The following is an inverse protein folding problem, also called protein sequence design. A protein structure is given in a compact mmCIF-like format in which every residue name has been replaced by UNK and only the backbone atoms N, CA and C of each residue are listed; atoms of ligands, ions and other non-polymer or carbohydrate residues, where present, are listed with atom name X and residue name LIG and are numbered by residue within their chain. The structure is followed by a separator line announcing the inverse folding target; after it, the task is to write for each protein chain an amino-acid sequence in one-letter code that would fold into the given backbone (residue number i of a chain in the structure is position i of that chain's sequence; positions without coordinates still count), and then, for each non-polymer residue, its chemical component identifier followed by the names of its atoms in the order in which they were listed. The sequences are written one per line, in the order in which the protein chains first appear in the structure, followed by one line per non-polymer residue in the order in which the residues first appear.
data_IF_103875399599
#
_entry.id   IF_103875399599
#
_cell.length_a   1.000
_cell.length_b   1.000
_cell.length_c   1.000
_cell.angle_alpha   90.00
_cell.angle_beta   90.00
_cell.angle_gamma   90.00
#
_symmetry.space_group_name_H-M   'P 1'
#
loop_
_entity.id
_entity.type
_entity.pdbx_description
1 polymer ?
#
# COMPACT_ATOMS: atom_id res chain seq x y z
N UNK A 1 28.76 -11.05 -6.80
CA UNK A 1 29.32 -11.37 -7.11
C UNK A 1 27.93 -12.78 -6.33
N UNK A 2 28.18 -14.13 -7.12
CA UNK A 2 26.86 -15.05 -6.85
C UNK A 2 27.17 -16.07 -5.24
N UNK A 3 26.15 -15.37 -4.59
CA UNK A 3 25.93 -16.56 -3.47
C UNK A 3 25.54 -17.78 -4.15
N UNK A 4 26.16 -19.00 -3.19
CA UNK A 4 25.56 -20.59 -3.73
C UNK A 4 24.77 -20.46 -3.14
N UNK A 5 23.83 -21.68 -3.57
CA UNK A 5 22.06 -22.02 -3.09
C UNK A 5 21.69 -22.43 -1.44
N UNK A 6 23.42 -22.95 -1.24
CA UNK A 6 23.55 -23.49 0.61
C UNK A 6 23.49 -21.51 1.24
N UNK A 7 24.55 -21.04 0.44
CA UNK A 7 24.74 -19.34 1.59
C UNK A 7 23.34 -18.61 1.27
N UNK A 8 22.67 -18.54 -0.14
CA UNK A 8 21.09 -18.34 -0.18
C UNK A 8 19.94 -18.97 0.84
N UNK A 9 20.25 -19.94 1.48
CA UNK A 9 18.88 -20.44 2.03
C UNK A 9 19.47 -20.35 3.31
N UNK A 10 20.95 -19.98 4.12
CA UNK A 10 21.29 -19.98 5.08
C UNK A 10 21.09 -18.38 5.43
N UNK A 11 21.53 -17.08 4.54
CA UNK A 11 20.76 -16.10 4.87
C UNK A 11 19.25 -15.64 4.34
N UNK A 12 18.72 -16.26 4.46
CA UNK A 12 17.00 -16.39 4.02
C UNK A 12 16.56 -16.73 5.25
N UNK A 13 17.39 -18.08 5.81
CA UNK A 13 16.25 -18.56 6.99
C UNK A 13 16.99 -17.35 8.32
N UNK A 14 17.97 -16.88 8.51
CA UNK A 14 18.54 -16.35 9.38
C UNK A 14 17.73 -14.82 9.43
N UNK A 15 17.43 -13.88 8.01
CA UNK A 15 16.48 -12.99 8.05
C UNK A 15 15.32 -13.52 8.46
N UNK A 16 14.57 -14.91 8.18
CA UNK A 16 13.35 -15.12 8.50
C UNK A 16 13.29 -15.06 10.54
N UNK A 17 14.60 -15.83 10.86
CA UNK A 17 14.27 -15.92 12.33
C UNK A 17 14.60 -14.94 13.01
N UNK A 18 15.09 -13.97 12.30
CA UNK A 18 15.70 -12.80 12.87
C UNK A 18 14.41 -11.49 13.25
N UNK A 19 13.32 -11.70 11.94
CA UNK A 19 12.19 -11.03 11.79
C UNK A 19 11.38 -11.70 12.81
N UNK A 20 11.08 -12.94 13.26
CA UNK A 20 10.85 -13.24 14.76
C UNK A 20 11.42 -13.15 15.85
N UNK A 21 12.00 -13.37 16.06
CA UNK A 21 13.10 -13.06 17.37
C UNK A 21 13.46 -12.08 18.21
N UNK A 22 13.53 -11.08 17.02
CA UNK A 22 14.25 -9.44 17.15
C UNK A 22 15.37 -9.83 18.06
N UNK A 23 16.13 -10.12 18.22
CA UNK A 23 17.68 -10.77 18.03
C UNK A 23 18.61 -11.56 17.58
N UNK A 24 19.82 -11.94 17.67
CA UNK A 24 20.68 -12.15 16.84
C UNK A 24 20.61 -13.79 17.47
N UNK A 25 20.55 -14.27 15.86
CA UNK A 25 20.25 -16.06 15.88
C UNK A 25 21.63 -16.65 15.66
N UNK A 26 21.67 -17.83 16.98
CA UNK A 26 23.03 -18.84 17.03
C UNK A 26 22.61 -19.71 15.21
N UNK A 27 23.98 -19.90 15.01
CA UNK A 27 23.98 -20.87 14.23
C UNK A 27 23.08 -22.25 14.46
N UNK A 28 22.97 -22.72 15.30
CA UNK A 28 22.54 -23.78 15.83
C UNK A 28 21.34 -24.07 15.34
N UNK A 29 20.58 -22.76 15.31
CA UNK A 29 19.10 -22.46 15.35
C UNK A 29 18.79 -22.55 13.89
N UNK A 30 19.59 -22.11 12.82
CA UNK A 30 19.32 -22.12 11.39
C UNK A 30 20.12 -23.42 11.27
N UNK A 31 20.56 -24.26 11.68
CA UNK A 31 21.17 -26.00 11.44
C UNK A 31 20.05 -26.09 11.65
N UNK A 32 19.02 -26.48 12.92
CA UNK A 32 17.80 -27.16 12.99
C UNK A 32 16.74 -26.74 11.94
N UNK A 33 16.15 -25.15 11.86
CA UNK A 33 15.69 -25.15 10.49
C UNK A 33 15.88 -25.90 9.54
N UNK A 34 17.60 -25.61 8.39
CA UNK A 34 17.99 -26.14 7.83
C UNK A 34 18.14 -27.44 7.71
N UNK A 35 18.25 -28.58 8.55
CA UNK A 35 17.92 -30.12 8.68
C UNK A 35 19.69 -30.13 8.67
N UNK A 36 20.38 -29.64 8.50
CA UNK A 36 22.25 -29.25 8.18
C UNK A 36 23.20 -29.58 9.46
N UNK A 37 24.40 -29.85 9.29
CA UNK A 37 25.33 -30.04 10.09
C UNK A 37 25.17 -28.16 10.36
N UNK A 38 25.41 -28.30 11.48
CA UNK A 38 25.95 -27.34 12.75
C UNK A 38 27.52 -26.44 12.19
N UNK A 39 28.46 -27.36 12.41
CA UNK A 39 29.69 -26.78 11.45
C UNK A 39 29.45 -26.29 9.85
N UNK A 40 28.84 -27.50 9.21
CA UNK A 40 28.90 -26.63 8.08
C UNK A 40 28.02 -25.35 7.87
N UNK A 41 26.73 -25.02 8.66
CA UNK A 41 26.19 -23.61 8.65
C UNK A 41 27.08 -22.57 9.39
N UNK A 42 28.06 -23.05 10.23
CA UNK A 42 29.29 -22.12 10.68
C UNK A 42 30.11 -21.37 9.83
N UNK A 43 30.42 -22.20 9.03
CA UNK A 43 31.53 -22.21 8.33
C UNK A 43 31.04 -21.11 7.04
N UNK A 44 29.95 -21.48 6.62
CA UNK A 44 29.32 -20.98 5.57
C UNK A 44 28.69 -18.77 6.06
N UNK A 45 28.67 -18.42 7.96
CA UNK A 45 28.06 -17.62 8.42
C UNK A 45 29.52 -17.21 8.70
N UNK A 46 30.77 -17.89 8.68
CA UNK A 46 31.85 -17.27 8.16
C UNK A 46 31.97 -16.06 6.67
N UNK A 47 31.60 -17.14 5.68
CA UNK A 47 32.02 -16.42 4.78
C UNK A 47 31.01 -15.40 4.47
N UNK A 48 29.66 -15.66 4.57
CA UNK A 48 28.83 -14.64 4.78
C UNK A 48 29.25 -13.12 5.42
N UNK A 49 30.06 -13.63 6.49
CA UNK A 49 30.59 -12.13 7.79
C UNK A 49 31.37 -11.36 6.73
N UNK A 50 32.83 -12.58 6.12
CA UNK A 50 33.41 -12.03 5.18
C UNK A 50 33.00 -11.13 3.40
N UNK A 51 31.68 -11.36 3.44
CA UNK A 51 31.20 -11.04 2.34
C UNK A 51 30.27 -9.69 2.98
N UNK A 52 30.71 -8.78 4.02
CA UNK A 52 30.12 -8.19 4.89
C UNK A 52 28.40 -8.08 5.01
N UNK A 53 27.84 -9.38 4.63
CA UNK A 53 26.30 -10.02 4.67
C UNK A 53 25.32 -10.21 5.89
N UNK A 54 26.46 -10.37 7.07
CA UNK A 54 25.83 -10.84 7.96
C UNK A 54 27.15 -9.93 9.38
N UNK A 55 26.76 -9.63 10.61
CA UNK A 55 27.41 -9.38 11.98
C UNK A 55 27.46 -11.06 12.46
N UNK A 56 28.51 -11.06 13.32
CA UNK A 56 28.75 -11.76 14.46
C UNK A 56 28.49 -11.02 16.12
N UNK A 57 27.92 -11.28 16.72
CA UNK A 57 27.22 -10.64 17.87
C UNK A 57 28.48 -11.61 19.03
N UNK A 58 29.81 -11.58 19.78
CA UNK A 58 30.24 -12.18 20.39
C UNK A 58 29.79 -12.45 22.04
N UNK A 59 29.95 -13.74 22.46
CA UNK A 59 29.04 -13.99 23.85
C UNK A 59 28.09 -15.18 24.14
N UNK A 60 27.75 -15.08 25.34
CA UNK A 60 26.75 -16.37 25.53
C UNK A 60 25.24 -16.31 25.17
N UNK A 61 25.09 -14.95 24.88
CA UNK A 61 23.48 -14.47 24.43
C UNK A 61 24.21 -13.74 22.97
N UNK A 62 25.48 -14.18 22.50
CA UNK A 62 25.92 -13.65 20.45
C UNK A 62 24.62 -15.09 19.49
N UNK A 63 25.17 -14.50 18.67
CA UNK A 63 24.76 -15.04 17.68
C UNK A 63 25.31 -14.08 15.99
N UNK A 64 23.82 -14.40 15.25
CA UNK A 64 24.10 -13.27 13.80
C UNK A 64 23.10 -12.75 13.74
N UNK A 65 23.21 -11.47 13.15
CA UNK A 65 22.30 -10.42 12.57
C UNK A 65 22.11 -10.24 11.29
N UNK A 66 21.85 -10.33 10.12
CA UNK A 66 21.70 -9.72 9.04
C UNK A 66 21.99 -8.10 8.34
N UNK A 67 22.74 -7.62 7.62
CA UNK A 67 23.25 -6.28 7.54
C UNK A 67 22.13 -6.26 6.55
N UNK A 68 22.30 -4.38 6.32
CA UNK A 68 21.51 -4.10 5.09
C UNK A 68 22.14 -4.73 3.45
N UNK A 69 23.29 -5.30 3.34
CA UNK A 69 23.91 -6.08 2.56
C UNK A 69 23.09 -7.26 1.97
N UNK A 70 22.79 -7.86 3.01
CA UNK A 70 21.81 -9.56 3.05
C UNK A 70 20.52 -9.00 2.40
N UNK A 71 20.13 -7.78 2.79
CA UNK A 71 18.67 -7.64 2.08
C UNK A 71 19.01 -7.23 0.33
N UNK A 72 19.75 -6.99 0.11
CA UNK A 72 20.25 -5.98 -0.84
C UNK A 72 20.42 -7.60 -2.00
N UNK A 73 21.09 -8.28 -1.49
CA UNK A 73 22.03 -9.23 -2.14
C UNK A 73 20.73 -10.33 -2.52
N UNK A 74 19.92 -10.68 -1.24
CA UNK A 74 18.66 -11.75 -1.48
C UNK A 74 17.77 -10.77 -2.42
N UNK A 75 17.61 -9.59 -2.43
CA UNK A 75 16.18 -8.99 -3.59
C UNK A 75 16.97 -9.12 -5.20
N UNK A 76 18.78 -9.06 -5.11
CA UNK A 76 19.24 -9.29 -6.51
C UNK A 76 18.86 -10.70 -7.06
N UNK A 77 19.02 -11.26 -6.26
CA UNK A 77 19.05 -13.09 -6.47
C UNK A 77 17.64 -14.01 -7.16
N UNK A 78 16.80 -12.71 -7.19
CA UNK A 78 15.40 -13.40 -7.66
C UNK A 78 14.51 -12.71 -8.64
N UNK A 79 15.36 -12.36 -9.77
CA UNK A 79 14.78 -11.19 -10.63
C UNK A 79 13.68 -12.15 -11.91
N UNK A 80 13.46 -13.19 -11.55
CA UNK A 80 12.57 -14.08 -11.90
C UNK A 80 11.00 -13.81 -11.43
N UNK A 81 11.53 -13.66 -10.24
CA UNK A 81 9.57 -13.39 -9.47
C UNK A 81 9.68 -11.90 -8.82
N UNK A 82 10.28 -10.79 -9.21
CA UNK A 82 10.31 -9.59 -8.96
C UNK A 82 9.01 -9.22 -9.99
N UNK A 83 8.00 -8.59 -9.27
CA UNK A 83 6.71 -7.36 -9.88
C UNK A 83 7.64 -6.39 -10.42
N UNK A 84 7.00 -6.16 -12.14
CA UNK A 84 8.40 -5.28 -12.54
C UNK A 84 7.41 -3.77 -12.32
N UNK A 85 8.84 -2.98 -11.84
CA UNK A 85 8.12 -1.46 -11.32
C UNK A 85 8.51 -0.96 -12.79
N UNK A 86 7.23 -0.31 -13.28
CA UNK A 86 7.16 0.47 -14.62
C UNK A 86 8.16 2.06 -14.72
N UNK A 87 8.32 2.45 -15.68
CA UNK A 87 9.12 3.71 -15.82
C UNK A 87 8.37 4.14 -17.43
N UNK A 88 7.42 5.40 -16.77
CA UNK A 88 6.79 6.12 -18.01
C UNK A 88 7.55 7.81 -18.45
N UNK A 89 7.67 7.81 -19.55
CA UNK A 89 8.46 8.91 -20.25
C UNK A 89 7.26 9.74 -20.86
N UNK A 90 7.17 11.38 -20.13
CA UNK A 90 5.88 12.25 -20.42
C UNK A 90 4.84 11.18 -20.48
N UNK A 91 3.72 10.41 -20.42
CA UNK A 91 2.73 9.62 -19.87
C UNK A 91 2.80 8.42 -20.42
N UNK A 92 3.75 7.98 -21.57
CA UNK A 92 4.14 7.09 -22.10
C UNK A 92 4.82 5.62 -21.34
N UNK A 93 4.55 4.14 -21.27
CA UNK A 93 5.67 3.46 -20.76
C UNK A 93 6.66 3.19 -21.66
N UNK A 94 7.65 3.17 -21.06
CA UNK A 94 8.91 2.79 -21.46
C UNK A 94 9.08 0.99 -21.66
N UNK A 95 9.11 0.40 -22.87
CA UNK A 95 8.98 -1.20 -23.21
C UNK A 95 10.16 -1.10 -22.70
N UNK A 96 10.77 -2.73 -21.90
CA UNK A 96 11.80 -3.17 -22.06
C UNK A 96 12.81 -2.52 -21.33
N UNK A 97 12.50 -1.50 -20.22
CA UNK A 97 12.84 -0.61 -19.50
C UNK A 97 12.13 -0.86 -18.05
N UNK A 98 12.46 -1.30 -16.83
CA UNK A 98 12.12 -1.31 -15.40
C UNK A 98 13.28 -0.90 -14.49
N UNK A 99 12.89 -0.12 -13.54
CA UNK A 99 13.09 0.18 -12.52
C UNK A 99 13.43 -0.95 -11.56
N UNK A 100 15.06 -1.25 -10.82
CA UNK A 100 15.35 -1.87 -9.88
C UNK A 100 15.42 -1.62 -8.06
N UNK A 101 16.03 -0.78 -8.48
CA UNK A 101 15.92 0.37 -7.38
C UNK A 101 15.94 1.99 -7.35
N UNK A 102 15.26 2.59 -6.33
CA UNK A 102 15.02 4.27 -5.88
C UNK A 102 15.43 4.31 -4.75
N UNK A 103 17.14 5.55 -4.69
CA UNK A 103 17.32 5.76 -3.69
C UNK A 103 17.33 7.31 -3.89
N UNK A 104 16.80 7.99 -2.29
CA UNK A 104 16.60 9.23 -2.75
C UNK A 104 18.08 10.03 -2.19
N UNK A 105 18.76 11.05 -2.27
CA UNK A 105 19.87 11.68 -2.50
C UNK A 105 19.86 12.79 -1.56
N UNK A 106 18.97 13.99 -1.54
CA UNK A 106 18.99 14.86 -0.90
C UNK A 106 17.65 15.09 -0.16
N UNK A 107 17.22 14.22 0.65
CA UNK A 107 15.87 14.19 1.36
C UNK A 107 15.91 15.70 2.22
N UNK A 108 16.80 15.59 3.16
CA UNK A 108 17.16 16.34 4.13
C UNK A 108 17.63 18.16 3.49
N UNK A 109 17.31 18.21 1.81
CA UNK A 109 17.94 19.71 1.58
C UNK A 109 16.08 20.58 1.56
N UNK A 110 16.25 21.50 1.56
CA UNK A 110 15.02 22.14 2.21
C UNK A 110 14.53 22.21 0.91
N UNK A 111 15.38 22.69 -0.30
CA UNK A 111 14.73 23.29 -1.96
C UNK A 111 14.35 22.15 -2.93
N UNK A 112 15.18 21.14 -2.50
CA UNK A 112 15.42 19.99 -3.50
C UNK A 112 15.30 18.65 -2.78
N UNK A 113 14.69 17.78 -3.43
CA UNK A 113 14.24 16.56 -3.39
C UNK A 113 14.92 15.46 -4.72
N UNK A 114 16.10 14.77 -4.71
CA UNK A 114 16.49 14.52 -5.49
C UNK A 114 16.55 12.97 -5.51
N UNK A 115 16.93 12.24 -6.59
CA UNK A 115 16.59 10.78 -6.42
C UNK A 115 17.51 9.56 -7.52
N UNK A 116 17.86 9.09 -7.06
CA UNK A 116 19.00 7.55 -8.60
C UNK A 116 17.72 6.54 -8.19
N UNK A 117 17.69 6.77 -9.82
CA UNK A 117 16.51 5.53 -10.26
C UNK A 117 17.49 4.32 -10.97
N UNK A 118 17.70 3.47 -10.77
CA UNK A 118 18.93 2.24 -11.29
C UNK A 118 17.64 1.49 -12.30
N UNK A 119 17.60 1.41 -13.30
CA UNK A 119 17.12 0.90 -14.01
C UNK A 119 17.89 -0.40 -14.99
N UNK A 120 17.01 -1.34 -15.62
CA UNK A 120 17.24 -2.74 -16.45
C UNK A 120 16.34 -1.88 -17.85
N UNK A 121 17.86 -2.16 -18.97
CA UNK A 121 17.33 -1.26 -19.87
C UNK A 121 18.32 -0.63 -20.27
N UNK A 122 18.26 0.54 -21.30
CA UNK A 122 19.37 1.62 -21.77
C UNK A 122 18.92 2.71 -21.07
N UNK A 123 19.64 3.28 -20.26
CA UNK A 123 19.46 4.90 -20.16
C UNK A 123 19.30 5.92 -21.13
N UNK A 124 20.04 5.45 -22.48
CA UNK A 124 19.94 6.18 -23.55
C UNK A 124 18.61 6.41 -24.19
N UNK A 125 17.39 5.70 -23.46
CA UNK A 125 16.00 6.36 -23.73
C UNK A 125 15.67 7.19 -23.77
N UNK A 126 16.38 7.46 -22.40
CA UNK A 126 15.87 9.14 -21.67
C UNK A 126 16.72 10.27 -21.91
N UNK A 127 16.63 11.69 -21.61
CA UNK A 127 16.94 12.81 -21.83
C UNK A 127 17.05 13.64 -21.08
N UNK A 128 18.10 14.83 -21.04
CA UNK A 128 17.88 15.82 -19.69
C UNK A 128 16.46 16.56 -20.06
N UNK A 129 15.56 16.75 -18.52
CA UNK A 129 14.48 17.57 -18.91
C UNK A 129 13.21 16.39 -19.34
N UNK A 130 13.33 15.21 -19.58
CA UNK A 130 12.40 14.33 -19.43
C UNK A 130 11.61 14.12 -18.28
N UNK A 131 9.93 14.10 -18.78
CA UNK A 131 9.58 13.56 -17.12
C UNK A 131 9.19 12.33 -16.79
N UNK A 132 9.50 11.90 -15.69
CA UNK A 132 9.09 10.31 -16.19
C UNK A 132 8.73 10.25 -14.14
N UNK A 133 7.56 9.37 -14.53
CA UNK A 133 6.85 8.82 -13.44
C UNK A 133 7.07 7.29 -13.37
N UNK A 134 7.48 6.43 -11.88
CA UNK A 134 7.89 5.39 -11.73
C UNK A 134 7.21 5.16 -10.62
N UNK A 135 6.46 3.43 -10.75
CA UNK A 135 5.43 2.59 -10.27
C UNK A 135 4.46 2.60 -10.91
N UNK A 136 3.16 2.39 -10.37
CA UNK A 136 2.94 2.17 -8.77
C UNK A 136 4.27 0.71 -8.22
N UNK A 137 4.65 0.50 -7.49
CA UNK A 137 5.58 -0.04 -6.77
C UNK A 137 4.50 -1.54 -6.06
N UNK A 138 4.32 -2.35 -5.95
CA UNK A 138 3.65 -3.50 -6.02
C UNK A 138 3.00 -3.97 -4.58
N UNK A 139 3.48 -3.51 -3.68
CA UNK A 139 3.81 -3.15 -2.17
C UNK A 139 2.29 -2.41 -1.74
N UNK A 140 3.21 -0.87 -1.77
CA UNK A 140 2.82 0.07 -1.06
C UNK A 140 2.30 1.22 -2.36
N UNK A 141 1.99 0.78 -3.26
CA UNK A 141 1.45 1.35 -4.77
C UNK A 141 2.36 2.90 -5.05
N UNK A 142 3.28 2.96 -4.60
CA UNK A 142 4.37 3.92 -4.51
C UNK A 142 4.61 4.55 -5.80
N UNK A 143 4.11 5.70 -5.90
CA UNK A 143 4.09 6.53 -7.37
C UNK A 143 5.46 7.45 -7.11
N UNK A 144 6.53 7.43 -8.29
CA UNK A 144 7.11 9.04 -7.96
C UNK A 144 7.76 9.98 -9.13
N UNK A 145 7.54 11.18 -9.03
CA UNK A 145 7.29 11.67 -10.42
C UNK A 145 8.50 12.58 -10.45
N UNK A 146 9.30 12.91 -11.90
CA UNK A 146 10.43 13.94 -11.07
C UNK A 146 10.50 14.38 -12.77
N UNK A 147 11.94 15.01 -13.27
CA UNK A 147 12.58 15.46 -14.31
C UNK A 147 14.06 15.12 -14.32
N UNK A 148 14.42 14.51 -15.11
CA UNK A 148 15.57 14.04 -15.29
C UNK A 148 16.39 15.33 -15.37
N UNK A 149 17.48 14.95 -14.57
CA UNK A 149 18.65 16.10 -14.38
C UNK A 149 19.74 15.60 -15.28
N UNK A 150 20.53 14.67 -14.90
CA UNK A 150 20.81 13.79 -15.21
C UNK A 150 21.23 11.83 -15.42
N UNK A 151 22.33 11.30 -15.88
CA UNK A 151 22.36 10.39 -16.06
C UNK A 151 23.46 9.53 -16.02
N UNK A 152 23.55 8.41 -15.26
CA UNK A 152 25.08 7.74 -15.39
C UNK A 152 24.88 6.54 -16.02
N UNK A 153 25.64 6.25 -17.29
CA UNK A 153 25.55 5.02 -18.21
C UNK A 153 26.22 3.61 -17.34
N UNK A 154 27.42 3.63 -16.51
CA UNK A 154 27.96 2.75 -15.74
C UNK A 154 26.98 2.31 -14.99
N UNK A 155 26.42 3.16 -13.61
CA UNK A 155 25.55 2.21 -12.81
C UNK A 155 24.25 1.99 -13.58
N UNK A 156 23.74 2.54 -15.04
CA UNK A 156 22.68 2.29 -15.84
C UNK A 156 21.42 2.86 -14.64
N UNK A 157 21.43 4.15 -14.44
CA UNK A 157 20.92 5.02 -13.27
C UNK A 157 20.45 6.45 -14.08
N UNK A 158 19.21 6.91 -13.72
CA UNK A 158 18.81 7.98 -13.70
C UNK A 158 18.97 8.83 -12.76
N UNK A 159 19.26 10.24 -12.95
CA UNK A 159 19.11 11.20 -11.71
C UNK A 159 17.96 12.22 -11.22
N UNK A 160 16.83 12.02 -10.89
CA UNK A 160 15.63 13.11 -11.42
C UNK A 160 15.71 13.47 -9.94
N UNK A 161 14.98 14.90 -10.33
CA UNK A 161 14.39 16.00 -9.30
C UNK A 161 13.43 15.34 -8.96
N UNK A 162 12.91 15.28 -8.03
CA UNK A 162 11.53 14.85 -7.20
C UNK A 162 10.27 15.55 -7.06
N UNK A 163 9.33 15.68 -8.16
CA UNK A 163 8.55 16.93 -7.79
C UNK A 163 7.30 16.41 -6.89
N UNK A 164 6.92 15.18 -7.29
CA UNK A 164 5.65 14.42 -6.65
C UNK A 164 6.33 12.90 -6.20
N UNK A 165 5.71 12.36 -4.73
CA UNK A 165 5.83 11.34 -4.42
C UNK A 165 4.22 10.88 -3.44
N UNK A 166 3.90 9.91 -4.13
CA UNK A 166 2.38 9.30 -3.60
C UNK A 166 2.31 7.87 -3.41
N UNK A 167 2.04 7.81 -1.63
CA UNK A 167 1.84 6.43 -1.20
C UNK A 167 0.87 6.06 -0.48
N UNK A 168 0.19 4.99 -0.68
CA UNK A 168 -1.27 4.71 0.31
C UNK A 168 -0.53 3.51 0.87
N UNK A 169 -1.14 3.86 2.06
CA UNK A 169 -1.36 2.87 3.23
C UNK A 169 -1.41 1.50 3.11
N UNK A 170 -1.01 0.27 3.83
CA UNK A 170 -0.82 -1.00 3.48
C UNK A 170 -2.28 -1.47 3.99
N UNK A 171 -2.84 -0.84 5.01
CA UNK A 171 -3.76 -1.13 5.74
C UNK A 171 -5.03 -1.26 5.35
N UNK A 172 -6.55 -2.29 5.76
CA UNK A 172 -7.10 -2.85 5.14
C UNK A 172 -8.19 -1.41 5.45
N UNK A 173 -9.15 -1.48 4.77
CA UNK A 173 -10.50 -0.19 4.87
C UNK A 173 -11.29 -0.36 6.33
N UNK A 174 -10.83 -1.32 7.10
CA UNK A 174 -11.36 -1.70 8.12
C UNK A 174 -10.83 -0.72 9.34
N UNK A 175 -9.35 -0.42 9.35
CA UNK A 175 -8.99 0.58 9.72
C UNK A 175 -9.29 2.04 9.61
N UNK A 176 -10.27 2.43 8.23
CA UNK A 176 -10.17 4.03 7.79
C UNK A 176 -11.90 3.92 8.31
N UNK A 177 -12.58 2.85 8.05
CA UNK A 177 -14.25 2.91 7.89
C UNK A 177 -14.50 3.77 9.55
N UNK A 178 -15.79 4.43 9.23
CA UNK A 178 -16.78 4.68 10.57
C UNK A 178 -17.27 3.66 10.70
N UNK A 179 -17.21 3.46 12.11
CA UNK A 179 -18.29 2.65 12.76
C UNK A 179 -18.22 2.87 14.17
N UNK A 180 -19.64 2.64 14.98
CA UNK A 180 -20.34 1.69 14.59
C UNK A 180 -21.53 2.73 13.58
N UNK A 181 -22.11 1.80 12.23
CA UNK A 181 -22.78 2.41 11.55
C UNK A 181 -23.82 3.26 11.89
N UNK A 182 -24.17 4.39 11.44
CA UNK A 182 -25.53 4.68 11.66
C UNK A 182 -26.74 4.42 11.06
N UNK A 183 -27.88 3.79 11.10
CA UNK A 183 -28.20 3.44 9.79
C UNK A 183 -30.43 4.34 10.12
N UNK A 184 -31.07 3.65 8.71
CA UNK A 184 -32.00 4.01 9.31
C UNK A 184 -33.10 2.69 9.15
N UNK A 185 -33.81 2.51 9.28
CA UNK A 185 -35.01 1.91 9.09
C UNK A 185 -35.56 1.82 7.91
N UNK A 186 -36.07 0.76 7.34
CA UNK A 186 -37.48 0.51 5.86
C UNK A 186 -38.72 1.93 6.20
N UNK A 187 -39.30 1.66 7.73
CA UNK A 187 -40.32 2.62 8.02
C UNK A 187 -39.72 3.92 7.97
N UNK A 188 -38.41 4.27 8.09
CA UNK A 188 -38.19 5.68 8.14
C UNK A 188 -38.52 6.88 7.21
N UNK A 189 -38.69 8.33 7.47
CA UNK A 189 -39.54 9.00 6.20
C UNK A 189 -38.18 9.60 6.46
N UNK A 190 -38.71 10.80 5.20
CA UNK A 190 -37.39 11.87 5.12
C UNK A 190 -37.25 12.50 5.85
N UNK A 191 -38.26 12.95 6.85
CA UNK A 191 -37.89 13.81 8.26
C UNK A 191 -37.24 13.06 9.36
N UNK A 192 -37.23 11.78 9.16
CA UNK A 192 -36.30 10.68 10.13
C UNK A 192 -34.69 10.84 9.42
N UNK A 193 -34.70 10.77 8.52
CA UNK A 193 -33.28 10.94 7.45
C UNK A 193 -32.61 12.71 7.76
N UNK A 194 -33.31 13.44 7.59
CA UNK A 194 -33.05 15.31 7.80
C UNK A 194 -32.74 14.93 9.50
N UNK A 195 -33.14 14.55 10.46
CA UNK A 195 -33.08 14.52 11.80
C UNK A 195 -31.72 13.49 12.07
N UNK A 196 -31.69 12.54 11.66
CA UNK A 196 -30.40 12.11 11.91
C UNK A 196 -29.25 12.85 11.07
N UNK A 197 -29.14 13.39 9.78
CA UNK A 197 -28.18 13.98 9.03
C UNK A 197 -27.76 14.93 9.65
N UNK A 198 -28.62 15.65 10.61
CA UNK A 198 -28.52 16.99 11.35
C UNK A 198 -27.83 16.55 12.54
N UNK A 199 -28.30 15.79 13.25
CA UNK A 199 -27.81 15.55 14.87
C UNK A 199 -26.68 14.97 15.05
N UNK A 200 -25.79 13.80 14.22
CA UNK A 200 -24.94 13.42 13.56
C UNK A 200 -23.95 14.19 12.57
N UNK A 201 -23.83 15.01 12.03
CA UNK A 201 -23.69 15.68 10.90
C UNK A 201 -22.65 14.46 10.00
N UNK A 202 -23.80 14.07 9.51
CA UNK A 202 -23.59 12.76 8.66
C UNK A 202 -24.49 13.32 7.26
N UNK A 203 -23.97 12.78 6.05
CA UNK A 203 -24.40 13.36 4.90
C UNK A 203 -25.10 12.05 4.62
N UNK A 204 -25.15 11.00 4.81
CA UNK A 204 -25.87 10.02 4.20
C UNK A 204 -25.82 8.96 5.24
N UNK A 205 -26.94 7.78 4.90
CA UNK A 205 -26.95 6.43 6.01
C UNK A 205 -27.65 5.41 5.48
N UNK A 206 -27.22 4.41 5.35
CA UNK A 206 -27.54 2.65 4.76
C UNK A 206 -29.25 2.71 5.41
N UNK A 207 -30.00 1.87 4.78
CA UNK A 207 -31.28 1.94 4.99
C UNK A 207 -30.90 0.24 5.09
N UNK A 208 -31.43 -0.55 6.26
CA UNK A 208 -31.59 -1.59 6.69
C UNK A 208 -32.87 -2.29 6.74
N UNK A 209 -33.11 -3.55 6.40
CA UNK A 209 -34.46 -3.96 6.48
C UNK A 209 -34.36 -4.83 8.22
N UNK A 210 -35.75 -5.35 8.68
CA UNK A 210 -35.80 -6.09 9.84
C UNK A 210 -34.64 -6.83 9.89
N UNK A 211 -34.35 -7.78 9.00
CA UNK A 211 -32.91 -8.67 8.99
C UNK A 211 -31.34 -7.72 9.48
N UNK A 212 -31.99 -6.96 9.54
CA UNK A 212 -30.62 -5.90 9.61
C UNK A 212 -29.65 -6.30 8.10
N UNK A 213 -30.00 -6.67 6.90
CA UNK A 213 -29.44 -6.70 5.51
C UNK A 213 -29.80 -5.24 4.57
N UNK A 214 -28.54 -4.69 4.03
CA UNK A 214 -28.57 -3.84 3.54
C UNK A 214 -30.06 -3.41 2.29
N UNK A 215 -30.22 -2.53 2.59
CA UNK A 215 -31.83 -2.50 1.42
C UNK A 215 -31.28 -1.44 0.73
N UNK A 216 -30.91 -0.25 0.79
CA UNK A 216 -30.81 0.53 0.49
C UNK A 216 -29.62 1.60 1.01
N UNK A 217 -29.25 3.02 0.63
CA UNK A 217 -28.92 4.17 1.26
C UNK A 217 -29.57 5.50 0.72
N UNK A 218 -29.36 6.66 1.80
CA UNK A 218 -30.06 7.35 1.74
C UNK A 218 -29.16 8.94 1.99
N UNK A 219 -28.95 9.74 1.03
CA UNK A 219 -27.86 10.46 1.27
C UNK A 219 -28.61 12.27 1.26
N UNK A 220 -27.73 13.12 1.56
CA UNK A 220 -28.60 14.66 1.54
C UNK A 220 -28.70 14.62 -0.25
N UNK A 221 -28.29 14.49 -0.95
CA UNK A 221 -28.30 14.80 -2.20
C UNK A 221 -29.51 13.90 -2.40
N UNK A 222 -30.17 13.06 -2.16
CA UNK A 222 -31.55 12.46 -2.52
C UNK A 222 -32.72 13.45 -1.84
N UNK A 223 -32.31 13.67 -0.78
CA UNK A 223 -33.15 14.54 -0.07
C UNK A 223 -33.27 15.96 -0.77
N UNK A 224 -32.59 16.54 -1.43
CA UNK A 224 -32.35 17.50 -2.16
C UNK A 224 -33.04 17.80 -3.02
N UNK A 225 -33.13 16.12 -4.10
CA UNK A 225 -33.57 15.62 -5.26
C UNK A 225 -35.33 15.95 -5.03
N UNK A 226 -35.44 15.10 -4.11
CA UNK A 226 -37.09 14.43 -3.58
C UNK A 226 -37.89 15.92 -3.23
N UNK A 227 -37.53 17.21 -2.73
CA UNK A 227 -37.59 18.38 -1.97
C UNK A 227 -37.72 19.14 -3.49
N UNK A 228 -37.01 19.17 -4.10
CA UNK A 228 -37.15 19.13 -5.86
C UNK A 228 -38.14 18.90 -6.58
N UNK A 229 -38.35 17.75 -6.73
CA UNK A 229 -39.66 16.67 -7.16
C UNK A 229 -41.08 17.18 -6.32
N UNK A 230 -41.05 17.72 -4.98
CA UNK A 230 -42.17 18.33 -4.56
C UNK A 230 -42.66 17.49 -3.50
N UNK A 231 -42.02 16.25 -3.21
CA UNK A 231 -41.79 15.35 -2.25
C UNK A 231 -41.99 15.88 -0.77
N UNK A 232 -42.85 15.70 0.11
CA UNK A 232 -42.91 15.91 1.37
C UNK A 232 -41.87 15.17 2.30
N UNK A 233 -41.78 15.89 3.90
CA UNK A 233 -41.09 15.01 4.70
C UNK A 233 -41.10 14.26 5.38
N UNK A 234 -42.89 13.66 5.03
CA UNK A 234 -43.57 12.57 5.74
C UNK A 234 -43.47 10.86 4.69
N UNK A 235 -42.65 11.16 3.25
CA UNK A 235 -42.37 10.58 2.29
C UNK A 235 -41.52 9.28 2.84
N UNK A 236 -41.44 8.37 2.61
CA UNK A 236 -41.05 7.37 2.72
C UNK A 236 -39.58 7.38 2.14
N UNK A 237 -38.60 6.81 2.83
CA UNK A 237 -37.00 6.62 2.36
C UNK A 237 -36.76 5.82 0.61
N UNK A 238 -37.52 4.23 1.23
CA UNK A 238 -37.62 3.82 0.09
C UNK A 238 -38.06 4.28 -1.09
N UNK A 239 -38.72 5.30 -1.43
CA UNK A 239 -39.62 5.85 -2.48
C UNK A 239 -37.92 6.56 -3.16
N UNK A 240 -36.62 7.28 -2.34
CA UNK A 240 -35.62 8.11 -2.93
C UNK A 240 -34.49 7.50 -2.65
N UNK A 241 -34.50 6.25 -1.76
CA UNK A 241 -33.14 5.45 -1.75
C UNK A 241 -32.91 4.95 -3.04
N UNK A 242 -31.25 5.06 -2.87
CA UNK A 242 -30.55 4.24 -4.02
C UNK A 242 -30.30 2.65 -3.28
N UNK A 243 -30.78 2.07 -4.44
CA UNK A 243 -30.93 0.82 -4.02
C UNK A 243 -29.39 -0.17 -4.32
N UNK A 244 -29.00 0.09 -5.40
CA UNK A 244 -27.54 -0.04 -5.80
C UNK A 244 -26.72 0.04 -5.25
N UNK A 245 -26.11 -0.23 -3.57
CA UNK A 245 -25.16 0.17 -2.89
C UNK A 245 -24.17 -0.45 -3.23
N UNK A 246 -23.24 0.25 -2.86
CA UNK A 246 -21.46 -0.95 -3.50
C UNK A 246 -21.05 -0.86 -2.49
N UNK A 247 -20.63 -1.91 -2.15
CA UNK A 247 -20.08 -2.82 -0.91
C UNK A 247 -18.95 -3.24 -1.11
N UNK A 248 -18.36 -3.11 -0.24
CA UNK A 248 -17.00 -3.97 -0.20
C UNK A 248 -16.65 -4.40 1.12
N UNK A 249 -15.73 -5.94 1.38
CA UNK A 249 -14.99 -6.59 2.39
C UNK A 249 -14.08 -5.87 3.33
N UNK A 250 -14.24 -6.05 4.74
CA UNK A 250 -13.89 -4.59 5.34
C UNK A 250 -12.09 -5.13 5.00
N UNK A 251 -11.71 -6.12 4.68
CA UNK A 251 -9.86 -6.72 4.42
C UNK A 251 -9.56 -5.88 3.33
N UNK A 252 -10.44 -5.49 2.38
CA UNK A 252 -9.62 -4.74 1.13
C UNK A 252 -8.34 -3.63 1.62
N UNK A 253 -7.83 -3.51 0.26
CA UNK A 253 -6.97 -2.52 0.63
C UNK A 253 -6.73 -0.97 0.29
N UNK A 254 -6.95 0.01 1.08
CA UNK A 254 -7.28 1.46 0.52
C UNK A 254 -6.63 1.52 -0.86
N UNK A 255 -5.90 1.32 -1.25
CA UNK A 255 -5.64 1.38 -2.95
C UNK A 255 -6.84 1.00 -3.72
N UNK A 256 -7.46 -0.42 -3.38
CA UNK A 256 -8.07 -0.88 -4.22
C UNK A 256 -9.65 -0.04 -3.93
N UNK A 257 -9.93 0.46 -2.81
CA UNK A 257 -10.98 1.39 -2.45
C UNK A 257 -11.10 2.68 -3.23
N UNK A 258 -9.80 3.30 -3.45
CA UNK A 258 -9.71 4.62 -4.23
C UNK A 258 -10.14 4.10 -5.53
N UNK A 259 -9.37 3.02 -6.36
CA UNK A 259 -9.65 2.59 -7.87
C UNK A 259 -11.02 3.05 -7.58
N UNK A 260 -12.53 1.89 -6.42
CA UNK A 260 -13.29 1.84 -6.84
C UNK A 260 -14.31 2.92 -6.44
N UNK A 261 -13.83 4.19 -6.44
CA UNK A 261 -14.42 5.40 -5.98
C UNK A 261 -13.93 6.02 -7.34
N UNK A 262 -12.79 6.20 -8.03
CA UNK A 262 -12.67 6.69 -8.83
C UNK A 262 -13.29 5.79 -10.67
N UNK A 263 -13.71 4.51 -10.47
CA UNK A 263 -13.87 3.85 -11.56
C UNK A 263 -15.68 3.95 -11.58
N UNK A 264 -16.11 3.79 -10.42
CA UNK A 264 -17.98 4.20 -10.56
C UNK A 264 -18.11 5.22 -9.97
N UNK A 265 -17.57 6.26 -10.22
CA UNK A 265 -17.62 7.77 -9.27
C UNK A 265 -18.14 8.28 -8.18
N UNK A 266 -18.40 7.37 -7.10
CA UNK A 266 -19.20 7.34 -5.74
C UNK A 266 -18.48 7.87 -4.79
N UNK A 267 -19.09 8.92 -3.82
CA UNK A 267 -18.17 9.10 -2.80
C UNK A 267 -18.04 8.36 -1.69
N UNK A 268 -18.72 7.13 -1.37
CA UNK A 268 -18.82 6.61 -0.74
C UNK A 268 -19.27 4.79 -0.77
N UNK A 269 -18.98 4.07 0.12
CA UNK A 269 -18.94 2.63 -0.19
C UNK A 269 -19.63 2.33 1.06
N UNK A 270 -20.17 1.03 1.39
CA UNK A 270 -20.84 0.31 3.02
C UNK A 270 -20.07 -0.98 2.84
N UNK A 271 -19.03 -0.81 4.27
CA UNK A 271 -18.04 -2.21 4.45
C UNK A 271 -18.82 -3.41 5.25
N UNK A 272 -19.14 -4.56 4.11
CA UNK A 272 -19.53 -5.72 5.06
C UNK A 272 -18.50 -6.33 5.86
N UNK A 273 -18.85 -7.38 6.66
CA UNK A 273 -18.19 -8.82 7.25
C UNK A 273 -19.53 -9.92 7.44
N UNK A 274 -18.95 -10.80 6.77
CA UNK A 274 -20.26 -11.80 6.79
C UNK A 274 -21.51 -11.69 6.07
N UNK A 275 -21.48 -10.53 5.46
CA UNK A 275 -22.18 -10.17 4.56
C UNK A 275 -23.37 -9.21 5.36
N UNK A 276 -23.18 -9.12 6.02
CA UNK A 276 -23.71 -8.02 7.42
C UNK A 276 -22.88 -6.23 6.99
N UNK A 277 -24.02 -5.62 7.26
CA UNK A 277 -23.08 -4.10 7.15
C UNK A 277 -22.73 -3.47 8.37
N UNK A 278 -21.28 -3.16 8.27
CA UNK A 278 -20.12 -3.11 9.73
C UNK A 278 -19.95 -1.60 10.00
N UNK A 279 -19.94 -1.24 8.52
CA UNK A 279 -18.97 0.33 8.38
C UNK A 279 -19.03 1.09 7.15
N UNK A 280 -18.62 1.93 7.26
CA UNK A 280 -18.97 3.09 6.03
C UNK A 280 -17.73 3.63 5.39
N UNK A 281 -16.74 3.81 4.67
CA UNK A 281 -16.22 4.66 4.19
C UNK A 281 -16.55 5.46 2.79
N UNK A 282 -16.20 7.07 3.47
CA UNK A 282 -16.52 8.09 2.33
C UNK A 282 -14.92 8.32 1.79
N UNK A 283 -15.47 9.48 0.58
CA UNK A 283 -14.12 10.10 0.48
C UNK A 283 -13.29 11.18 1.89
N UNK A 284 -14.19 11.77 2.70
CA UNK A 284 -13.44 12.48 3.66
C UNK A 284 -12.60 11.42 4.36
N UNK A 285 -12.98 10.25 4.55
CA UNK A 285 -11.99 9.34 5.55
C UNK A 285 -10.71 8.64 4.67
N UNK A 286 -10.74 8.64 3.57
CA UNK A 286 -9.67 8.75 2.27
C UNK A 286 -8.50 10.28 2.55
N UNK A 287 -9.03 11.05 2.40
CA UNK A 287 -8.79 12.52 2.71
C UNK A 287 -7.98 12.59 4.39
N UNK A 288 -8.89 12.15 5.64
CA UNK A 288 -7.89 12.02 6.79
C UNK A 288 -6.56 11.00 6.91
N UNK A 289 -6.14 10.78 5.89
CA UNK A 289 -5.13 9.20 5.63
C UNK A 289 -3.90 10.23 5.59
N UNK A 290 -4.39 11.13 4.92
CA UNK A 290 -3.24 11.93 5.05
C UNK A 290 -2.92 13.00 5.97
N UNK A 291 -1.75 12.72 6.46
CA UNK A 291 -1.07 13.53 7.56
C UNK A 291 -1.33 15.02 7.28
N UNK A 292 -1.66 15.59 8.62
CA UNK A 292 -1.58 17.19 8.46
C UNK A 292 -0.39 18.30 8.71
N UNK A 293 0.14 18.20 7.25
CA UNK A 293 1.37 18.99 6.83
C UNK A 293 1.40 20.79 8.10
#
# INVERSE_FOLDING_TARGET
MELSPIQKDILITLITLYHQSSHSIKGEEIAEVLKRNPGTVRNQMQALKALGLVDGVPGPKGGYSPTAGAYKELNLGDLEHQSEVPIFRDGEKMKGVRVVELGFTTLCHPDLCQAMVRIIGSVKLFRIGDMVSIGPTPVNKLLVRGEVFGMDENLQALLISVSEMISLPKQSIKHYMTAPLLTLPLTATLRDAVHLFNTRHIHGAPVLNETGDLAGIVTLSDLARALDEGLTLDTPVTEVMTADVVKAPSSIRLYELVGRFKEREIGRLIVVEDGKPVGIVTQTDIIRVFPSL
#
